data_IF_280465408596
#
_entry.id   IF_280465408596
#
_cell.length_a   1.000
_cell.length_b   1.000
_cell.length_c   1.000
_cell.angle_alpha   90.00
_cell.angle_beta   90.00
_cell.angle_gamma   90.00
#
_symmetry.space_group_name_H-M   'P 1'
#
loop_
_entity.id
_entity.type
_entity.pdbx_description
1 polymer ?
#
# COMPACT_ATOMS: atom_id res chain seq x y z
N UNK A 1 10.99 -6.29 15.05
CA UNK A 1 9.62 -5.57 15.16
C UNK A 1 8.61 -6.18 14.62
N UNK A 2 7.88 -6.75 15.29
CA UNK A 2 6.89 -7.62 15.00
C UNK A 2 5.91 -7.03 13.78
N UNK A 3 5.66 -8.16 13.01
CA UNK A 3 4.81 -8.07 11.90
C UNK A 3 3.66 -7.53 11.95
N UNK A 4 3.43 -7.23 12.58
CA UNK A 4 1.87 -7.18 13.45
C UNK A 4 1.23 -5.86 13.80
N UNK A 5 2.07 -5.29 13.88
CA UNK A 5 1.88 -3.70 14.71
C UNK A 5 1.95 -2.89 13.20
N UNK A 6 2.92 -3.20 12.16
CA UNK A 6 3.38 -2.97 11.50
C UNK A 6 1.97 -2.35 10.21
N UNK A 7 1.70 -1.33 9.80
CA UNK A 7 0.78 -1.29 8.95
C UNK A 7 1.57 -0.51 7.47
N UNK A 8 0.63 -0.47 6.62
CA UNK A 8 1.10 -0.18 5.02
C UNK A 8 0.80 1.79 5.23
N UNK A 9 2.00 2.50 5.31
CA UNK A 9 1.53 3.61 5.27
C UNK A 9 2.13 4.42 4.02
N UNK A 10 3.23 4.22 2.61
CA UNK A 10 3.26 4.91 1.94
C UNK A 10 4.44 3.91 1.56
N UNK A 11 4.17 3.64 0.17
CA UNK A 11 5.24 3.37 -1.10
C UNK A 11 5.33 4.17 -2.13
N UNK A 12 6.58 3.94 -2.59
CA UNK A 12 6.97 4.50 -3.91
C UNK A 12 7.08 2.96 -5.29
N UNK A 13 7.02 3.21 -6.10
CA UNK A 13 6.90 2.43 -6.91
C UNK A 13 7.81 3.46 -8.16
N UNK A 14 8.55 2.50 -9.08
CA UNK A 14 8.80 3.22 -10.55
C UNK A 14 8.05 4.35 -11.33
N UNK A 15 8.40 5.45 -11.68
CA UNK A 15 7.58 6.88 -11.96
C UNK A 15 6.75 7.36 -11.01
N UNK A 16 7.00 6.84 -9.40
CA UNK A 16 6.46 8.21 -8.85
C UNK A 16 7.18 9.34 -8.46
N UNK A 17 6.16 10.07 -8.53
CA UNK A 17 7.46 11.20 -7.77
C UNK A 17 6.43 12.20 -6.63
N UNK A 18 6.96 13.29 -6.27
CA UNK A 18 6.61 13.64 -4.63
C UNK A 18 5.50 13.86 -4.95
N UNK A 19 4.89 12.72 -3.71
CA UNK A 19 3.73 13.37 -3.39
C UNK A 19 3.09 14.36 -2.04
N UNK A 20 2.55 15.21 -2.88
CA UNK A 20 2.05 16.13 -1.74
C UNK A 20 0.70 15.91 -1.40
N UNK A 21 0.02 15.53 0.06
CA UNK A 21 -0.75 15.15 0.96
C UNK A 21 -1.87 16.65 1.16
N UNK A 22 -2.96 16.43 0.87
CA UNK A 22 -3.87 17.54 0.83
C UNK A 22 -4.02 18.10 2.19
N UNK A 23 -4.88 19.37 2.10
CA UNK A 23 -4.43 19.90 3.67
C UNK A 23 -5.64 19.33 4.67
N UNK A 24 -6.95 18.88 4.09
CA UNK A 24 -8.05 18.00 5.23
C UNK A 24 -7.34 16.71 5.85
N UNK A 25 -6.23 16.48 5.11
CA UNK A 25 -5.70 14.56 5.79
C UNK A 25 -3.81 14.75 5.31
N UNK A 26 -3.36 14.13 6.44
CA UNK A 26 -1.85 14.00 6.98
C UNK A 26 -2.01 12.69 7.86
N UNK A 27 -0.54 11.89 7.42
CA UNK A 27 -0.71 11.01 8.35
C UNK A 27 0.18 11.18 9.69
N UNK A 28 -0.21 11.46 10.74
CA UNK A 28 0.58 11.70 11.88
C UNK A 28 1.24 11.09 12.62
N UNK A 29 2.32 11.58 13.11
CA UNK A 29 3.35 10.71 13.46
C UNK A 29 3.69 11.62 14.91
N UNK A 30 3.92 10.70 15.85
CA UNK A 30 4.82 10.59 17.11
C UNK A 30 3.73 10.10 18.20
N UNK A 31 3.68 10.75 19.45
CA UNK A 31 2.93 10.37 20.68
C UNK A 31 1.44 10.34 21.18
N UNK A 32 0.91 10.97 19.72
CA UNK A 32 -0.45 11.32 19.89
C UNK A 32 -1.16 9.87 19.66
N UNK A 33 -2.85 10.04 20.36
CA UNK A 33 -3.51 8.74 19.82
C UNK A 33 -3.56 8.27 18.71
N UNK A 34 -3.00 7.58 18.32
CA UNK A 34 -3.53 6.81 16.62
C UNK A 34 -2.22 7.21 15.88
N UNK A 35 -1.59 8.03 16.13
CA UNK A 35 -0.34 8.30 15.18
C UNK A 35 0.65 7.61 15.24
N UNK A 36 1.58 7.45 14.14
CA UNK A 36 2.57 6.36 13.64
C UNK A 36 3.70 6.79 14.78
N UNK A 37 4.65 6.16 15.80
CA UNK A 37 5.32 6.19 16.43
C UNK A 37 6.89 5.83 15.70
N UNK A 38 6.62 5.20 14.74
CA UNK A 38 8.16 4.69 13.89
C UNK A 38 7.71 4.41 12.68
N UNK A 39 8.58 3.89 11.43
CA UNK A 39 9.01 4.04 10.46
C UNK A 39 10.00 2.67 10.62
N UNK A 40 9.53 1.82 9.36
CA UNK A 40 10.28 0.54 9.19
C UNK A 40 10.15 0.71 7.19
N UNK A 41 11.09 0.73 7.17
CA UNK A 41 12.01 0.80 5.43
C UNK A 41 11.95 -0.18 5.15
N UNK A 42 10.98 -0.91 3.99
CA UNK A 42 11.25 -1.91 3.16
C UNK A 42 11.67 -1.26 1.90
N UNK A 43 12.93 -2.27 0.90
CA UNK A 43 13.43 -1.61 -0.23
C UNK A 43 13.27 -3.27 -1.15
N UNK A 44 12.62 -3.05 -1.83
CA UNK A 44 12.79 -4.29 -3.11
C UNK A 44 13.88 -3.77 -3.88
N UNK A 45 14.68 -4.66 -3.94
CA UNK A 45 15.61 -4.93 -4.84
C UNK A 45 15.71 -5.85 -6.16
N UNK A 46 15.40 -5.26 -7.16
CA UNK A 46 15.49 -5.93 -8.08
C UNK A 46 17.25 -6.46 -9.11
N UNK A 47 17.88 -7.57 -9.09
CA UNK A 47 18.98 -7.63 -9.13
C UNK A 47 18.95 -8.90 -10.14
N UNK A 48 18.48 -8.87 -11.44
CA UNK A 48 18.46 -9.88 -12.39
C UNK A 48 20.12 -10.22 -12.86
N UNK A 49 21.25 -9.40 -12.73
CA UNK A 49 22.52 -9.55 -13.43
C UNK A 49 23.22 -10.50 -12.48
N UNK A 50 23.23 -10.09 -11.11
CA UNK A 50 23.53 -10.82 -9.86
C UNK A 50 25.19 -9.78 -9.55
N UNK A 51 24.71 -8.42 -9.70
CA UNK A 51 25.59 -7.62 -9.46
C UNK A 51 26.28 -7.89 -8.11
N UNK A 52 27.68 -8.16 -7.83
CA UNK A 52 28.29 -8.00 -6.76
C UNK A 52 28.42 -6.56 -6.00
N UNK A 53 29.25 -6.59 -4.89
CA UNK A 53 29.61 -5.10 -3.79
C UNK A 53 28.89 -4.19 -4.09
N UNK A 54 27.94 -3.73 -4.40
CA UNK A 54 26.79 -2.52 -4.48
C UNK A 54 26.38 -2.44 -2.90
N UNK A 55 26.94 -1.05 -2.80
CA UNK A 55 26.31 -0.66 -1.78
C UNK A 55 25.14 0.90 -1.94
N UNK A 56 24.09 0.46 -1.27
CA UNK A 56 23.20 1.16 -1.51
C UNK A 56 22.58 2.38 -0.30
N UNK A 57 22.26 3.28 -0.49
CA UNK A 57 21.39 4.32 0.49
C UNK A 57 20.47 5.28 0.24
N UNK A 58 19.63 4.41 -0.55
CA UNK A 58 18.07 4.59 -0.90
C UNK A 58 17.41 5.04 -0.08
N UNK A 59 15.97 5.84 0.06
CA UNK A 59 15.00 5.72 1.06
C UNK A 59 14.09 6.76 0.87
N UNK A 60 13.39 7.33 1.74
CA UNK A 60 11.91 8.57 1.81
C UNK A 60 12.73 9.79 2.24
N UNK A 61 12.65 11.11 1.33
CA UNK A 61 12.77 12.37 2.41
C UNK A 61 11.30 12.67 2.58
N UNK A 62 11.04 12.92 3.74
CA UNK A 62 9.80 12.95 4.27
C UNK A 62 9.31 14.77 5.40
N UNK A 63 8.70 15.73 4.42
CA UNK A 63 8.24 16.74 4.52
C UNK A 63 7.12 17.04 5.88
N UNK A 64 7.23 17.62 6.74
CA UNK A 64 5.98 17.15 7.96
C UNK A 64 5.56 18.62 8.72
N UNK A 65 4.76 18.76 9.31
CA UNK A 65 4.56 20.20 10.15
C UNK A 65 4.30 19.61 11.39
N UNK A 66 4.37 20.69 11.96
CA UNK A 66 3.91 20.00 13.83
C UNK A 66 2.33 20.50 14.04
N UNK A 67 1.56 21.34 12.95
CA UNK A 67 0.43 21.37 12.85
C UNK A 67 -0.68 20.40 12.50
N UNK A 68 -0.88 19.28 13.07
CA UNK A 68 -2.24 18.71 12.64
C UNK A 68 -2.97 19.18 11.83
N UNK A 69 -3.52 18.02 10.85
CA UNK A 69 -4.28 18.07 9.57
C UNK A 69 -5.76 17.78 10.37
N UNK A 70 -6.98 18.41 9.73
CA UNK A 70 -8.36 17.67 10.70
C UNK A 70 -8.50 16.64 10.52
N UNK A 71 -7.92 15.58 9.90
CA UNK A 71 -8.06 13.98 9.72
C UNK A 71 -6.95 13.38 9.07
N UNK A 72 -6.48 12.14 10.29
CA UNK A 72 -5.46 11.30 9.47
C UNK A 72 -5.70 10.12 8.29
N UNK A 73 -5.00 9.95 8.23
CA UNK A 73 -4.90 9.70 6.35
C UNK A 73 -4.64 8.43 7.03
N UNK A 74 -5.07 7.42 6.12
CA UNK A 74 -5.19 5.86 5.69
C UNK A 74 -4.59 5.49 4.34
N UNK A 75 -4.38 4.18 4.47
CA UNK A 75 -4.06 3.42 2.93
C UNK A 75 -5.22 2.19 3.19
N UNK A 76 -6.08 1.93 2.19
CA UNK A 76 -6.85 0.83 2.05
C UNK A 76 -6.48 0.37 1.26
N UNK A 77 -5.74 -1.16 1.15
CA UNK A 77 -5.50 -2.28 -0.29
C UNK A 77 -6.44 -3.18 -0.23
N UNK A 78 -6.76 -2.46 -1.94
CA UNK A 78 -7.59 -3.42 -2.33
C UNK A 78 -7.50 -4.25 -3.85
N UNK A 79 -8.00 -5.55 -3.70
CA UNK A 79 -7.52 -6.47 -5.22
C UNK A 79 -7.67 -7.49 -4.89
N UNK A 80 -7.09 -8.47 -5.93
CA UNK A 80 -6.70 -9.71 -5.92
C UNK A 80 -5.85 -10.52 -5.77
N UNK A 81 -5.57 -11.67 -4.62
CA UNK A 81 -4.78 -12.18 -3.92
C UNK A 81 -4.89 -13.99 -4.69
N UNK A 82 -3.95 -14.92 -4.67
CA UNK A 82 -3.26 -15.94 -4.12
C UNK A 82 -3.99 -16.60 -6.24
N UNK A 83 -3.86 -15.79 -7.07
CA UNK A 83 -4.08 -15.84 -8.57
C UNK A 83 -2.83 -16.72 -9.47
N UNK A 84 -3.41 -17.72 -10.08
CA UNK A 84 -2.15 -18.66 -11.25
C UNK A 84 -2.75 -18.18 -12.76
N UNK A 85 -1.68 -17.09 -13.19
CA UNK A 85 -1.90 -16.47 -14.49
C UNK A 85 -1.47 -18.39 -15.47
N UNK A 86 -2.28 -18.23 -16.18
CA UNK A 86 -1.76 -19.29 -17.39
C UNK A 86 -0.38 -18.92 -18.27
N UNK A 87 0.27 -19.91 -18.16
CA UNK A 87 1.73 -19.47 -19.89
C UNK A 87 1.34 -19.00 -21.46
N UNK A 88 2.19 -18.67 -21.57
CA UNK A 88 1.81 -18.29 -23.17
C UNK A 88 0.39 -18.19 -23.52
N UNK A 89 -0.27 -17.04 -23.09
CA UNK A 89 -1.77 -16.62 -23.33
C UNK A 89 -1.39 -15.13 -23.20
N UNK A 90 -2.57 -13.96 -24.58
CA UNK A 90 -1.90 -12.78 -24.96
C UNK A 90 -2.97 -12.01 -23.92
N UNK A 91 -3.74 -12.72 -23.53
CA UNK A 91 -4.78 -11.92 -22.80
C UNK A 91 -5.40 -13.06 -21.80
N UNK A 92 -4.86 -12.19 -20.03
CA UNK A 92 -5.97 -13.00 -19.19
C UNK A 92 -6.28 -11.62 -18.21
N UNK A 93 -7.12 -12.02 -17.90
CA UNK A 93 -8.53 -10.97 -17.19
C UNK A 93 -8.59 -11.41 -15.78
N UNK A 94 -8.18 -10.97 -14.24
CA UNK A 94 -8.84 -11.19 -13.44
C UNK A 94 -9.95 -9.98 -13.13
N UNK A 95 -11.15 -10.36 -13.09
CA UNK A 95 -12.24 -9.30 -12.72
C UNK A 95 -13.53 -9.92 -11.96
N UNK A 96 -13.96 -9.34 -11.08
CA UNK A 96 -14.87 -9.67 -9.55
C UNK A 96 -14.67 -9.53 -8.47
N UNK A 97 -12.96 -9.12 -7.91
CA UNK A 97 -12.48 -9.39 -6.48
C UNK A 97 -11.85 -7.74 -6.52
N UNK A 98 -11.40 -7.62 -4.78
CA UNK A 98 -11.47 -6.45 -4.56
C UNK A 98 -11.72 -6.23 -3.21
N UNK A 99 -13.26 -5.19 -2.80
CA UNK A 99 -13.50 -5.26 -1.56
C UNK A 99 -15.18 -5.45 -1.36
N UNK A 100 -15.44 -6.65 -0.55
CA UNK A 100 -16.87 -7.21 -1.14
C UNK A 100 -17.89 -5.83 0.46
N UNK A 101 -19.03 -5.50 -0.47
CA UNK A 101 -19.95 -4.73 0.27
C UNK A 101 -20.12 -5.67 1.93
N UNK A 102 -19.93 -6.74 1.79
CA UNK A 102 -19.88 -7.54 3.64
C UNK A 102 -18.91 -6.96 4.26
N UNK A 103 -18.04 -6.51 3.78
CA UNK A 103 -16.89 -6.28 4.58
C UNK A 103 -16.85 -4.61 4.95
N UNK A 104 -17.40 -3.46 4.03
CA UNK A 104 -17.34 -2.37 4.31
C UNK A 104 -18.79 -2.01 5.00
N UNK A 105 -19.73 -2.97 5.07
CA UNK A 105 -20.97 -2.84 6.00
C UNK A 105 -20.31 -2.49 7.54
N UNK A 106 -19.18 -3.38 7.45
CA UNK A 106 -18.52 -2.69 9.05
C UNK A 106 -18.03 -1.88 9.28
N UNK A 107 -18.12 -0.68 7.95
CA UNK A 107 -16.75 0.57 8.55
C UNK A 107 -17.81 1.13 9.34
N UNK A 108 -17.29 2.20 10.28
CA UNK A 108 -17.57 2.85 11.82
C UNK A 108 -18.60 3.78 11.25
N UNK A 109 -18.02 4.44 9.93
CA UNK A 109 -18.23 6.08 8.97
C UNK A 109 -17.82 5.88 7.79
N UNK A 110 -18.30 6.75 6.90
CA UNK A 110 -18.36 7.01 5.89
C UNK A 110 -16.65 7.87 5.61
N UNK A 111 -15.88 7.15 4.84
CA UNK A 111 -14.17 7.82 4.19
C UNK A 111 -14.61 8.81 3.18
N UNK A 112 -13.44 8.83 3.11
CA UNK A 112 -12.89 10.17 1.55
C UNK A 112 -12.05 9.80 1.32
N UNK A 113 -12.48 8.71 -0.09
CA UNK A 113 -11.08 8.43 -0.87
C UNK A 113 -10.45 9.55 -1.80
N UNK A 114 -9.13 9.47 -2.12
CA UNK A 114 -8.21 10.93 -2.69
C UNK A 114 -7.17 10.78 -4.10
N UNK A 115 -6.81 9.29 -3.91
CA UNK A 115 -5.80 8.78 -4.80
C UNK A 115 -5.61 7.53 -4.79
N UNK A 116 -5.57 6.75 -6.16
CA UNK A 116 -5.42 5.12 -6.55
C UNK A 116 -3.70 5.43 -6.94
N UNK A 117 -3.36 4.30 -6.14
CA UNK A 117 -1.96 4.17 -6.42
C UNK A 117 -2.50 2.39 -6.88
N UNK A 118 -2.60 2.60 -8.23
CA UNK A 118 -2.44 1.33 -9.11
C UNK A 118 -0.87 0.39 -9.27
N UNK A 119 -1.36 -0.62 -8.82
CA UNK A 119 -0.02 -1.64 -8.82
C UNK A 119 -0.06 -3.09 -9.36
N UNK A 120 0.78 -3.60 -10.35
CA UNK A 120 0.85 -4.67 -11.54
C UNK A 120 2.32 -4.65 -11.29
N UNK A 121 2.92 -6.04 -11.93
CA UNK A 121 4.30 -6.44 -12.11
C UNK A 121 4.41 -6.29 -13.98
N UNK A 122 4.97 -7.10 -14.22
CA UNK A 122 5.96 -6.87 -15.83
C UNK A 122 4.66 -7.40 -16.79
N UNK A 123 3.90 -8.62 -16.68
CA UNK A 123 2.87 -8.85 -17.13
C UNK A 123 1.27 -7.87 -17.64
N UNK A 124 1.38 -7.13 -16.65
CA UNK A 124 0.33 -5.65 -16.71
C UNK A 124 -0.31 -5.24 -17.73
N UNK A 125 -1.17 -5.11 -18.30
CA UNK A 125 -1.41 -4.63 -19.32
C UNK A 125 -2.43 -3.20 -18.96
N UNK A 126 -3.45 -3.49 -18.44
CA UNK A 126 -4.35 -2.47 -18.01
C UNK A 126 -4.57 -2.73 -16.65
N UNK A 127 -5.26 -1.75 -15.88
CA UNK A 127 -6.54 -2.06 -14.94
C UNK A 127 -7.78 -0.90 -14.03
N UNK A 128 -8.45 -1.31 -13.48
CA UNK A 128 -9.09 -0.12 -13.08
C UNK A 128 -9.81 -0.80 -11.57
N UNK A 129 -10.30 -0.09 -11.08
CA UNK A 129 -11.46 -0.11 -9.42
C UNK A 129 -12.52 0.57 -10.03
N UNK A 130 -13.42 0.25 -9.81
CA UNK A 130 -15.19 0.08 -9.79
C UNK A 130 -15.60 0.21 -8.52
N UNK A 131 -16.78 1.62 -8.58
CA UNK A 131 -17.23 1.57 -7.30
C UNK A 131 -18.99 1.43 -7.45
N UNK A 132 -19.36 0.11 -6.64
CA UNK A 132 -20.64 -0.05 -6.48
C UNK A 132 -21.45 0.47 -5.92
N UNK A 133 -22.56 0.60 -5.90
CA UNK A 133 -23.34 1.52 -4.58
C UNK A 133 -25.03 0.90 -4.68
N UNK A 134 -25.15 0.08 -3.65
CA UNK A 134 -26.36 -0.24 -3.73
C UNK A 134 -26.85 -1.26 -5.34
N UNK A 135 -25.99 -2.09 -5.78
CA UNK A 135 -26.13 -2.82 -6.41
C UNK A 135 -25.84 -2.08 -8.10
N UNK A 136 -25.83 -0.90 -8.11
CA UNK A 136 -25.73 0.07 -9.27
C UNK A 136 -24.07 0.55 -9.26
N UNK A 137 -23.58 0.34 -10.37
CA UNK A 137 -22.00 0.94 -10.66
C UNK A 137 -21.95 2.16 -10.91
N UNK A 138 -21.39 3.02 -10.25
CA UNK A 138 -21.42 4.29 -9.92
C UNK A 138 -19.57 4.53 -11.25
N UNK A 139 -19.11 5.96 -11.40
CA UNK A 139 -18.48 5.91 -12.22
C UNK A 139 -17.09 5.47 -11.42
N UNK A 140 -16.21 4.46 -12.06
CA UNK A 140 -14.62 3.98 -11.69
C UNK A 140 -14.20 4.94 -10.55
N UNK A 141 -13.42 4.52 -10.08
CA UNK A 141 -12.43 5.53 -8.78
C UNK A 141 -11.14 5.76 -9.82
N UNK A 142 -11.09 4.88 -10.75
CA UNK A 142 -9.80 4.98 -11.52
C UNK A 142 -9.48 4.03 -12.84
N UNK A 143 -8.92 4.35 -13.74
CA UNK A 143 -8.36 3.26 -14.81
C UNK A 143 -7.17 3.58 -15.03
N UNK A 144 -6.19 2.60 -15.80
CA UNK A 144 -4.88 2.64 -16.25
C UNK A 144 -5.20 1.55 -17.80
N UNK A 145 -6.15 2.46 -18.73
CA UNK A 145 -6.22 1.43 -19.84
C UNK A 145 -4.59 1.07 -20.45
N UNK A 146 -4.07 1.66 -20.05
CA UNK A 146 -2.51 1.57 -20.73
C UNK A 146 -1.67 1.16 -19.39
N UNK A 147 -1.43 0.12 -18.96
CA UNK A 147 -0.35 0.01 -17.58
C UNK A 147 0.86 0.04 -18.23
N UNK A 148 1.92 1.08 -17.60
CA UNK A 148 3.30 0.76 -17.93
C UNK A 148 4.02 0.50 -16.82
N UNK A 149 4.78 -0.40 -16.42
CA UNK A 149 5.55 -0.74 -15.12
C UNK A 149 6.01 0.40 -14.54
N UNK A 150 7.32 0.96 -15.78
CA UNK A 150 7.55 2.46 -14.86
C UNK A 150 6.73 3.53 -14.44
N UNK A 151 5.41 3.53 -14.87
CA UNK A 151 4.79 4.71 -14.68
C UNK A 151 3.52 4.38 -13.35
N UNK A 152 4.17 4.04 -12.29
CA UNK A 152 3.04 4.14 -10.73
C UNK A 152 2.59 4.75 -9.91
N UNK A 153 2.77 6.06 -10.31
CA UNK A 153 2.54 7.82 -9.64
C UNK A 153 1.14 7.42 -9.33
N UNK A 154 1.12 8.01 -7.98
CA UNK A 154 -0.45 8.52 -7.69
C UNK A 154 -1.87 9.07 -8.87
N UNK A 155 -2.68 8.52 -8.97
CA UNK A 155 -3.87 9.05 -9.94
C UNK A 155 -5.21 10.00 -8.60
N UNK A 156 -5.53 10.47 -9.59
CA UNK A 156 -6.66 11.14 -8.96
C UNK A 156 -7.71 10.52 -9.18
N UNK A 157 -8.68 10.42 -8.16
CA UNK A 157 -10.38 9.82 -8.13
C UNK A 157 -11.40 10.27 -8.95
N UNK A 158 -11.38 9.10 -10.12
CA UNK A 158 -12.41 9.80 -11.00
C UNK A 158 -13.81 10.62 -10.25
N UNK A 159 -14.56 11.00 -11.29
CA UNK A 159 -16.10 11.20 -11.26
C UNK A 159 -16.65 12.54 -10.29
N UNK A 160 -15.54 13.20 -9.67
CA UNK A 160 -15.36 14.19 -8.53
C UNK A 160 -15.13 15.37 -9.16
N UNK A 161 -15.48 16.39 -8.92
CA UNK A 161 -14.96 17.90 -9.69
C UNK A 161 -13.32 17.67 -8.52
N UNK A 162 -13.58 17.81 -7.32
CA UNK A 162 -12.70 18.18 -6.62
C UNK A 162 -11.12 16.79 -6.47
N UNK A 163 -11.66 15.67 -7.37
CA UNK A 163 -10.46 14.57 -7.37
C UNK A 163 -10.80 13.42 -5.98
N UNK A 164 -11.96 13.75 -5.01
CA UNK A 164 -11.75 12.71 -4.24
C UNK A 164 -13.67 12.02 -3.85
N UNK A 165 -13.91 10.99 -3.73
CA UNK A 165 -15.28 10.23 -3.38
C UNK A 165 -15.41 9.51 -1.90
N UNK A 166 -16.68 9.94 -1.54
CA UNK A 166 -17.29 9.36 -0.49
C UNK A 166 -17.95 7.94 -0.72
N UNK A 167 -16.97 7.35 0.21
CA UNK A 167 -17.47 6.02 -0.06
C UNK A 167 -17.97 5.29 1.21
N UNK A 168 -18.90 4.88 1.31
CA UNK A 168 -19.83 4.31 2.50
C UNK A 168 -20.14 3.25 3.16
N UNK A 169 -20.39 2.86 4.34
CA UNK A 169 -20.29 1.43 4.83
C UNK A 169 -21.49 0.92 3.91
N UNK A 170 -21.10 -0.15 3.47
CA UNK A 170 -22.24 -0.90 2.36
C UNK A 170 -21.61 -0.61 0.98
N UNK A 171 -20.96 -0.07 -0.01
CA UNK A 171 -20.15 0.13 -0.56
C UNK A 171 -19.33 -1.36 -1.23
N UNK A 172 -19.53 -1.20 -2.01
CA UNK A 172 -17.77 -2.67 -2.84
C UNK A 172 -17.17 -1.46 -3.96
N UNK A 173 -15.80 -2.06 -4.28
CA UNK A 173 -14.84 -1.62 -4.77
C UNK A 173 -14.79 -3.32 -5.97
N UNK A 174 -14.86 -3.21 -6.92
CA UNK A 174 -14.19 -4.50 -8.11
C UNK A 174 -12.67 -3.99 -8.68
N UNK A 175 -12.31 -4.51 -8.53
CA UNK A 175 -10.56 -4.59 -9.09
C UNK A 175 -10.54 -5.17 -10.46
N UNK A 176 -10.07 -4.88 -11.34
CA UNK A 176 -9.91 -5.88 -12.44
C UNK A 176 -8.55 -5.54 -12.94
N UNK A 177 -7.89 -6.54 -13.49
CA UNK A 177 -6.68 -6.54 -13.99
C UNK A 177 -6.59 -7.33 -14.89
N UNK A 178 -5.86 -6.59 -15.92
CA UNK A 178 -5.58 -7.82 -17.19
C UNK A 178 -3.90 -7.42 -17.86
N UNK A 179 -3.60 -9.16 -18.02
CA UNK A 179 -2.12 -9.57 -18.40
C UNK A 179 -1.98 -9.91 -19.53
N UNK A 180 -0.61 -9.73 -19.95
CA UNK A 180 -0.12 -10.85 -21.11
C UNK A 180 1.04 -11.87 -20.82
N UNK A 181 1.01 -12.66 -20.99
CA UNK A 181 1.78 -13.74 -20.60
C UNK A 181 2.02 -14.51 -21.80
N UNK A 182 2.17 -13.61 -22.72
CA UNK A 182 2.57 -14.14 -24.28
C UNK A 182 3.98 -14.70 -24.00
N UNK A 183 4.82 -14.01 -23.66
CA UNK A 183 6.81 -14.05 -23.54
C UNK A 183 6.77 -15.52 -22.27
N UNK A 184 5.76 -15.63 -21.62
CA UNK A 184 5.78 -16.89 -20.10
C UNK A 184 6.02 -18.49 -20.77
N UNK A 185 6.58 -18.89 -20.50
CA UNK A 185 6.79 -20.22 -21.10
C UNK A 185 6.29 -21.41 -19.83
N UNK A 186 6.11 -20.80 -18.74
CA UNK A 186 5.43 -21.56 -17.23
C UNK A 186 4.60 -20.38 -16.61
N UNK A 187 3.34 -21.14 -16.06
CA UNK A 187 2.36 -20.16 -15.17
C UNK A 187 3.21 -18.90 -14.25
N UNK A 188 2.54 -18.23 -14.29
CA UNK A 188 2.64 -16.85 -13.34
C UNK A 188 2.23 -16.83 -12.26
N UNK A 189 2.52 -16.68 -11.24
CA UNK A 189 1.44 -16.82 -9.80
C UNK A 189 1.69 -15.56 -9.08
N UNK A 190 0.72 -15.29 -8.28
CA UNK A 190 0.58 -14.26 -7.36
C UNK A 190 1.97 -14.01 -6.69
N UNK A 191 2.74 -12.99 -6.39
CA UNK A 191 3.67 -12.51 -5.20
C UNK A 191 4.63 -11.44 -5.66
N UNK A 192 5.09 -11.02 -4.47
CA UNK A 192 6.38 -10.24 -4.53
C UNK A 192 7.43 -9.75 -5.32
N UNK A 193 7.54 -10.81 -6.06
CA UNK A 193 8.84 -10.59 -6.72
C UNK A 193 8.42 -10.08 -8.24
N UNK A 194 9.31 -9.32 -8.88
CA UNK A 194 9.11 -8.54 -10.24
C UNK A 194 8.67 -10.03 -11.73
N UNK A 195 9.18 -11.34 -10.69
CA UNK A 195 8.86 -12.42 -11.97
C UNK A 195 7.29 -13.20 -11.64
N UNK A 196 6.65 -12.65 -10.52
CA UNK A 196 5.37 -12.98 -10.09
C UNK A 196 4.36 -11.85 -10.50
N UNK A 197 2.99 -11.85 -10.18
CA UNK A 197 2.29 -11.10 -10.49
C UNK A 197 1.67 -10.30 -9.30
N UNK A 198 1.03 -9.13 -9.54
CA UNK A 198 0.36 -8.70 -8.29
C UNK A 198 -1.42 -7.62 -8.91
N UNK A 199 -2.30 -7.20 -8.29
CA UNK A 199 -3.38 -6.74 -8.68
C UNK A 199 -4.09 -6.09 -7.80
N UNK A 200 -3.36 -5.02 -7.44
CA UNK A 200 -3.44 -3.89 -6.32
C UNK A 200 -3.98 -2.30 -6.84
N UNK A 201 -4.58 -1.93 -5.82
CA UNK A 201 -4.96 -0.65 -5.76
C UNK A 201 -5.15 -0.27 -4.26
N UNK A 202 -3.69 0.61 -3.67
CA UNK A 202 -3.76 1.35 -2.65
C UNK A 202 -4.49 2.87 -2.87
N UNK A 203 -5.88 2.52 -2.30
CA UNK A 203 -6.77 3.99 -1.95
C UNK A 203 -6.02 4.54 -0.52
N UNK A 204 -5.99 5.95 -1.10
CA UNK A 204 -5.67 6.98 0.15
C UNK A 204 -6.78 7.19 0.37
N UNK A 205 -6.43 7.51 1.61
CA UNK A 205 -7.97 8.15 2.33
C UNK A 205 -8.59 8.69 3.55
N UNK A 206 -9.49 9.35 4.26
CA UNK A 206 -9.63 9.63 5.48
C UNK A 206 -11.23 9.68 6.04
N UNK A 207 -11.26 9.83 7.31
CA UNK A 207 -10.81 9.34 8.15
C UNK A 207 -10.16 8.28 8.01
N UNK A 208 -8.80 7.62 8.78
CA UNK A 208 -8.13 6.73 9.06
C UNK A 208 -8.75 5.84 9.69
N UNK A 209 -9.31 4.73 9.16
CA UNK A 209 -9.97 3.24 10.30
C UNK A 209 -8.87 2.28 10.40
N UNK A 210 -8.13 2.41 11.75
CA UNK A 210 -7.22 1.48 12.10
C UNK A 210 -7.46 -0.21 12.01
N UNK A 211 -8.71 -0.46 12.03
CA UNK A 211 -9.33 -1.91 12.15
C UNK A 211 -9.62 -2.46 10.59
N UNK A 212 -9.45 -1.14 9.43
CA UNK A 212 -9.95 -1.51 8.07
C UNK A 212 -7.98 -1.30 6.97
N UNK A 213 -7.93 -2.41 6.70
CA UNK A 213 -6.50 -1.56 6.22
C UNK A 213 -6.36 -2.51 4.80
N UNK A 214 -7.09 -3.47 4.91
CA UNK A 214 -6.96 -4.67 3.49
C UNK A 214 -8.28 -4.63 3.54
N UNK A 215 -8.78 -4.84 2.32
CA UNK A 215 -10.18 -5.78 1.76
C UNK A 215 -9.86 -6.28 0.24
N UNK A 216 -9.09 -7.64 0.51
CA UNK A 216 -9.13 -8.23 -0.61
C UNK A 216 -9.92 -9.61 -0.96
N UNK A 217 -9.63 -10.12 -2.17
CA UNK A 217 -10.08 -11.61 -2.44
C UNK A 217 -9.07 -12.16 -3.40
N UNK A 218 -9.66 -13.33 -2.97
CA UNK A 218 -8.82 -14.56 -3.50
C UNK A 218 -10.47 -15.48 -4.44
N UNK A 219 -9.69 -16.53 -4.76
CA UNK A 219 -10.47 -17.19 -5.63
C UNK A 219 -12.00 -17.93 -5.38
N UNK A 220 -11.67 -18.02 -3.31
CA UNK A 220 -12.22 -18.62 -2.80
C UNK A 220 -13.36 -17.99 -1.83
N UNK A 221 -13.14 -16.50 -2.01
CA UNK A 221 -13.75 -15.35 -1.04
C UNK A 221 -13.40 -14.28 -0.43
N UNK A 222 -13.36 -13.26 0.30
CA UNK A 222 -13.02 -12.21 0.26
C UNK A 222 -12.98 -12.17 2.12
N UNK A 223 -11.42 -11.29 1.92
CA UNK A 223 -11.06 -11.56 3.04
C UNK A 223 -10.49 -9.76 3.61
N UNK A 224 -10.68 -8.68 4.65
CA UNK A 224 -10.88 -7.33 5.11
C UNK A 224 -10.81 -7.74 7.02
N UNK A 225 -10.61 -6.44 7.06
CA UNK A 225 -9.63 -6.05 8.15
C UNK A 225 -8.06 -5.53 8.49
N UNK A 226 -7.41 -5.75 9.49
CA UNK A 226 -6.26 -5.12 9.58
C UNK A 226 -5.34 -6.33 9.51
N UNK A 227 -3.81 -6.29 10.04
CA UNK A 227 -3.38 -7.09 9.99
C UNK A 227 -3.05 -8.50 10.42
N UNK A 228 -4.05 -8.60 11.69
CA UNK A 228 -4.28 -9.38 12.17
C UNK A 228 -5.77 -10.16 11.70
N UNK A 229 -6.52 -9.66 11.01
CA UNK A 229 -7.29 -9.82 10.51
C UNK A 229 -7.15 -10.84 9.24
N UNK A 230 -5.84 -10.32 8.36
CA UNK A 230 -5.32 -10.62 7.47
C UNK A 230 -4.32 -12.58 7.48
N UNK A 231 -4.35 -12.24 8.45
CA UNK A 231 -3.68 -13.86 9.13
C UNK A 231 -4.08 -14.86 8.54
N UNK A 232 -5.30 -15.30 8.57
CA UNK A 232 -6.08 -16.22 7.41
C UNK A 232 -5.30 -16.14 5.75
N UNK A 233 -5.18 -15.26 5.17
CA UNK A 233 -4.63 -14.59 4.00
C UNK A 233 -3.30 -14.79 4.06
N UNK A 234 -2.49 -15.03 4.89
CA UNK A 234 -0.79 -14.67 5.17
C UNK A 234 -0.23 -16.18 4.98
N UNK A 235 -1.26 -17.48 5.81
CA UNK A 235 -0.70 -18.75 5.72
C UNK A 235 -0.31 -19.02 3.99
N UNK A 236 -1.11 -18.05 2.99
CA UNK A 236 -0.64 -18.28 1.77
C UNK A 236 0.46 -17.11 0.92
N UNK A 237 0.67 -16.47 1.67
CA UNK A 237 2.03 -15.21 1.74
C UNK A 237 2.61 -16.06 2.06
N UNK A 238 3.54 -17.04 1.27
CA UNK A 238 4.91 -17.45 1.57
C UNK A 238 6.01 -16.67 2.08
N UNK A 239 6.09 -16.79 3.76
CA UNK A 239 7.09 -15.92 4.21
C UNK A 239 6.90 -14.57 5.07
N UNK A 240 5.80 -14.54 5.64
CA UNK A 240 5.44 -14.11 7.23
C UNK A 240 5.26 -15.26 7.84
N UNK A 241 6.10 -15.21 8.65
CA UNK A 241 6.62 -16.06 9.63
C UNK A 241 5.87 -15.27 11.02
N UNK A 242 4.72 -15.87 11.84
CA UNK A 242 3.59 -15.10 12.59
C UNK A 242 4.69 -15.19 14.22
N UNK A 243 4.69 -13.82 14.36
CA UNK A 243 5.28 -13.91 16.07
C UNK A 243 4.17 -12.95 16.57
N UNK A 244 3.11 -13.42 17.42
CA UNK A 244 1.82 -13.17 17.83
C UNK A 244 2.58 -11.90 19.24
N UNK A 245 2.73 -10.96 19.16
CA UNK A 245 2.31 -10.15 19.95
C UNK A 245 1.58 -8.07 20.06
N UNK A 246 0.81 -8.57 21.54
CA UNK A 246 -0.28 -7.94 21.38
C UNK A 246 0.16 -6.13 21.34
N UNK A 247 0.02 -5.73 20.89
CA UNK A 247 0.82 -4.22 20.30
C UNK A 247 0.19 -3.19 20.55
N UNK A 248 -0.23 -3.28 21.91
CA UNK A 248 -0.55 -1.99 23.46
C UNK A 248 -0.13 -2.65 24.57
N UNK A 249 0.39 -3.58 25.03
CA UNK A 249 0.84 -4.31 25.94
C UNK A 249 2.54 -4.01 26.51
N UNK A 250 3.29 -3.77 25.44
CA UNK A 250 4.57 -3.89 25.93
C UNK A 250 5.23 -2.94 26.49
N UNK A 251 5.73 -2.26 27.06
CA UNK A 251 6.35 -1.07 28.12
C UNK A 251 7.68 -1.54 27.52
N UNK A 252 8.34 -2.34 27.42
CA UNK A 252 10.07 -2.89 27.17
C UNK A 252 10.57 -2.96 26.14
N UNK A 253 9.50 -2.48 24.86
CA UNK A 253 10.58 -2.41 23.36
C UNK A 253 11.35 -0.85 24.07
N UNK A 254 12.37 -1.07 24.19
CA UNK A 254 14.07 0.07 24.38
C UNK A 254 14.19 0.33 22.55
N UNK A 255 14.45 1.48 22.40
CA UNK A 255 14.76 2.12 21.22
C UNK A 255 16.39 1.11 20.93
N UNK A 256 16.21 0.72 19.85
CA UNK A 256 17.90 0.66 19.29
C UNK A 256 18.16 2.64 19.50
N UNK A 257 19.03 2.52 19.67
CA UNK A 257 19.84 3.79 20.05
C UNK A 257 20.34 4.15 18.30
N UNK A 258 19.99 5.41 17.89
CA UNK A 258 20.14 6.33 16.98
C UNK A 258 21.73 6.59 17.16
N UNK A 259 22.24 5.83 16.57
CA UNK A 259 23.90 6.97 16.85
C UNK A 259 24.08 8.50 15.83
N UNK A 260 23.73 9.49 16.44
CA UNK A 260 24.20 10.22 16.64
C UNK A 260 25.18 10.86 15.67
N UNK A 261 25.71 10.77 14.67
CA UNK A 261 26.74 11.30 13.92
C UNK A 261 26.76 12.67 14.03
N UNK A 262 26.90 13.23 15.54
CA UNK A 262 27.19 14.77 15.93
C UNK A 262 27.04 15.71 14.54
N UNK A 263 26.40 16.76 14.16
CA UNK A 263 26.24 17.75 13.34
C UNK A 263 25.15 18.78 14.56
N UNK A 264 25.96 19.75 15.05
CA UNK A 264 25.55 21.00 15.79
C UNK A 264 24.38 21.48 14.56
N UNK A 265 23.18 22.04 14.87
CA UNK A 265 22.67 23.35 14.04
C UNK A 265 22.15 23.70 15.37
N UNK A 266 22.39 25.27 15.98
CA UNK A 266 21.52 25.95 16.32
C UNK A 266 20.56 26.50 15.91
N UNK A 267 19.40 26.86 16.76
CA UNK A 267 18.08 27.13 16.33
C UNK A 267 17.64 28.16 16.30
N UNK A 268 17.08 28.55 15.00
CA UNK A 268 15.73 29.92 14.69
C UNK A 268 15.32 29.60 13.62
N UNK A 269 13.75 30.05 13.33
CA UNK A 269 12.93 30.04 12.75
C UNK A 269 12.11 29.09 11.95
N UNK A 270 11.10 29.36 11.70
CA UNK A 270 9.68 28.43 11.79
C UNK A 270 9.62 27.62 9.99
N UNK A 271 10.96 26.91 10.22
CA UNK A 271 10.78 25.81 8.56
C UNK A 271 10.24 24.90 8.91
N UNK A 272 9.84 24.28 7.66
CA UNK A 272 9.22 22.95 7.38
C UNK A 272 10.49 22.07 7.67
N UNK A 273 10.34 20.86 8.59
CA UNK A 273 11.12 19.74 8.72
C UNK A 273 11.25 19.02 8.21
N UNK A 274 12.17 18.54 7.36
CA UNK A 274 12.74 17.00 6.79
C UNK A 274 13.09 16.49 7.63
N UNK A 275 12.28 14.80 7.99
CA UNK A 275 12.80 13.93 8.49
C UNK A 275 13.78 12.71 6.89
N UNK A 276 14.88 12.71 7.14
CA UNK A 276 15.33 11.88 6.42
C UNK A 276 15.88 10.53 7.22
N UNK A 277 14.63 9.32 6.61
CA UNK A 277 14.98 8.13 7.39
C UNK A 277 16.24 7.20 6.16
N UNK A 278 17.19 7.48 6.76
CA UNK A 278 18.72 6.23 6.55
C UNK A 278 18.78 5.70 6.99
N UNK A 279 18.21 3.94 6.39
CA UNK A 279 18.65 2.95 7.32
C UNK A 279 19.80 2.47 6.49
N UNK A 280 20.74 1.95 7.07
CA UNK A 280 21.81 1.23 6.07
C UNK A 280 21.54 -0.40 6.30
N UNK A 281 21.35 -0.87 5.31
CA UNK A 281 20.79 -2.71 5.56
C UNK A 281 22.03 -3.00 4.84
N UNK A 282 22.98 -3.46 5.64
CA UNK A 282 24.27 -4.58 5.01
C UNK A 282 23.34 -5.59 4.38
N UNK A 283 23.87 -6.25 3.37
CA UNK A 283 23.55 -7.14 2.45
C UNK A 283 23.97 -8.22 3.07
N UNK A 284 23.52 -9.28 3.49
CA UNK A 284 24.09 -10.70 3.33
C UNK A 284 23.50 -11.87 2.17
N UNK A 285 24.21 -11.36 1.36
CA UNK A 285 23.96 -12.26 0.22
C UNK A 285 23.88 -14.01 0.01
N UNK A 286 23.03 -14.83 0.17
CA UNK A 286 22.94 -16.38 0.19
C UNK A 286 22.71 -16.67 -1.62
#
# INVERSE_FOLDING_TARGET
>A
MDAECATFVLGWAPGSQTDEMPEEAGFAIGTGVGAFKYYTLQIHYDNPTGIANQTDSSGFEFWYTPTLRPNDLGVLTTGIVNFTIPASTSTYTLDGGGCPSACTKNFSQPITLWRNAFHMHSLGKNMTTRHIRNNAELEPLGSRPFWDFNHQSLSRIDGNKNGTRVFLPGDQLITKCSYDSSGRNVSTTYGESTSNEMCFNFLLYWPRMKQFEYCLTDEVGGVCGNNTAVERVSADLGNFQPYIAQCDSDPTLSPATAQDSGASSTFMSPAKHALVLWVAVLILLM
#
